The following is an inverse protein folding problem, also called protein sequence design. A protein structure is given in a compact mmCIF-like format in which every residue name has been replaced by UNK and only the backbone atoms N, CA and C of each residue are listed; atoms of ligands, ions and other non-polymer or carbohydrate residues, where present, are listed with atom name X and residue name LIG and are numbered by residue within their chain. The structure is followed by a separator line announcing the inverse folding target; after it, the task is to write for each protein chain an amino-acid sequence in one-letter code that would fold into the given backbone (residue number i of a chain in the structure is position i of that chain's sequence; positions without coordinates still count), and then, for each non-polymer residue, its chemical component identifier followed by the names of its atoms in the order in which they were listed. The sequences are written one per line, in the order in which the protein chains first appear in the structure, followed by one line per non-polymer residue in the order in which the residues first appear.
data_IF_111285398427
#
_entry.id   IF_111285398427
#
_cell.length_a   1.000
_cell.length_b   1.000
_cell.length_c   1.000
_cell.angle_alpha   90.00
_cell.angle_beta   90.00
_cell.angle_gamma   90.00
#
_symmetry.space_group_name_H-M   'P 1'
#
loop_
_entity.id
_entity.type
_entity.pdbx_description
1 polymer ?
#
# COMPACT_ATOMS: atom_id res chain seq x y z
N UNK A 1 -0.46 1.31 8.16
CA UNK A 1 0.81 2.04 7.79
C UNK A 1 1.45 2.49 8.99
N UNK A 2 0.25 3.29 9.70
CA UNK A 2 0.59 3.93 11.30
C UNK A 2 1.37 2.94 12.40
N UNK A 3 0.82 1.77 12.84
CA UNK A 3 1.00 1.25 13.40
C UNK A 3 2.24 0.15 13.28
N UNK A 4 1.71 -0.52 12.24
CA UNK A 4 2.52 -1.62 11.60
C UNK A 4 4.47 -1.15 11.10
N UNK A 5 3.72 -0.82 10.02
CA UNK A 5 5.09 -0.43 9.47
C UNK A 5 5.90 0.76 9.96
N UNK A 6 5.31 1.89 10.60
CA UNK A 6 5.76 3.02 11.96
C UNK A 6 6.59 2.17 12.88
N UNK A 7 6.16 1.27 13.43
CA UNK A 7 6.96 0.46 14.56
C UNK A 7 7.99 -0.22 14.01
N UNK A 8 7.79 -1.09 13.07
CA UNK A 8 8.83 -1.98 12.21
C UNK A 8 10.10 -0.74 11.70
N UNK A 9 9.52 0.60 11.36
CA UNK A 9 10.60 1.02 10.68
C UNK A 9 11.70 1.82 11.82
N UNK A 10 11.39 1.90 12.79
CA UNK A 10 12.16 2.26 13.83
C UNK A 10 13.44 0.70 14.36
N UNK A 11 12.74 -0.16 14.17
CA UNK A 11 13.29 -1.10 14.50
C UNK A 11 14.23 -1.87 13.85
N UNK A 12 13.86 -2.02 12.46
CA UNK A 12 14.45 -2.81 11.25
C UNK A 12 15.03 -1.88 10.01
N UNK A 13 14.59 -0.63 10.12
CA UNK A 13 14.58 0.44 8.98
C UNK A 13 14.16 0.13 7.55
N UNK A 14 14.22 1.04 7.03
CA UNK A 14 13.51 1.18 5.65
C UNK A 14 12.91 -0.56 5.29
N UNK A 15 13.97 -0.67 4.35
CA UNK A 15 13.67 -2.01 3.57
C UNK A 15 12.91 -2.88 4.33
N UNK A 16 13.52 -3.82 5.43
CA UNK A 16 12.67 -4.51 5.65
C UNK A 16 11.18 -4.84 6.34
N UNK A 17 10.89 -2.98 6.51
CA UNK A 17 9.76 -2.67 7.26
C UNK A 17 9.05 -2.61 5.67
N UNK A 18 9.61 -2.04 4.75
CA UNK A 18 8.69 -1.97 3.55
C UNK A 18 8.27 -3.18 2.71
N UNK A 19 9.01 -4.17 3.19
CA UNK A 19 8.68 -5.16 2.18
C UNK A 19 8.11 -6.71 2.85
N UNK A 20 8.20 -6.40 4.28
CA UNK A 20 7.06 -7.04 5.15
C UNK A 20 5.83 -6.86 5.56
N UNK A 21 5.74 -5.17 5.61
CA UNK A 21 4.01 -4.70 5.21
C UNK A 21 3.50 -4.39 4.42
N UNK A 22 4.51 -4.66 3.18
CA UNK A 22 4.09 -4.90 1.78
C UNK A 22 3.36 -6.28 1.35
N UNK A 23 3.88 -7.03 1.76
CA UNK A 23 3.84 -9.14 1.70
C UNK A 23 2.68 -9.21 2.74
N UNK A 24 2.54 -8.73 3.94
CA UNK A 24 1.38 -8.78 4.87
C UNK A 24 0.20 -8.35 4.03
N UNK A 25 0.02 -6.95 3.60
CA UNK A 25 -0.94 -6.58 3.29
C UNK A 25 -1.27 -7.00 2.05
N UNK A 26 -0.88 -7.53 1.18
CA UNK A 26 -0.92 -8.72 0.27
C UNK A 26 -1.75 -9.88 0.19
N UNK A 27 -0.71 -10.61 1.31
CA UNK A 27 -1.56 -11.52 1.81
C UNK A 27 -2.90 -11.61 2.41
N UNK A 28 -3.38 -10.78 2.83
CA UNK A 28 -4.53 -10.35 3.67
C UNK A 28 -5.78 -10.32 2.47
N UNK A 29 -5.08 -9.94 1.54
CA UNK A 29 -5.77 -9.85 0.32
C UNK A 29 -6.28 -10.35 -1.08
N UNK A 30 -5.22 -11.55 -0.75
CA UNK A 30 -5.01 -13.06 -0.93
C UNK A 30 -6.66 -13.46 -1.19
N UNK A 31 -7.61 -13.30 -1.84
CA UNK A 31 -9.05 -13.95 -1.79
C UNK A 31 -8.99 -14.88 -3.09
N UNK A 32 -8.57 -13.97 -3.90
CA UNK A 32 -9.34 -15.32 -5.37
C UNK A 32 -8.36 -15.76 -5.79
N UNK A 33 -7.44 -16.44 -5.14
CA UNK A 33 -6.80 -17.93 -5.73
C UNK A 33 -5.27 -16.71 -6.51
N UNK A 34 -5.47 -15.53 -7.01
CA UNK A 34 -4.35 -14.82 -7.72
C UNK A 34 -3.70 -14.33 -6.61
N UNK A 35 -2.18 -13.84 -7.15
CA UNK A 35 -1.52 -12.75 -6.30
C UNK A 35 -1.84 -11.57 -6.26
N UNK A 36 -2.40 -10.67 -5.48
CA UNK A 36 -2.72 -9.13 -5.25
C UNK A 36 -1.87 -8.66 -5.73
N UNK A 37 -1.50 -8.46 -7.20
CA UNK A 37 -0.16 -7.09 -7.64
C UNK A 37 -0.47 -6.25 -7.26
N UNK A 38 -1.38 -5.45 -7.62
CA UNK A 38 -1.95 -3.84 -6.65
C UNK A 38 -2.01 -4.06 -5.67
N UNK A 39 -2.07 -4.76 -4.86
CA UNK A 39 -1.99 -5.01 -3.20
C UNK A 39 -0.28 -4.94 -2.90
N UNK A 40 0.39 -6.00 -3.62
CA UNK A 40 1.86 -5.44 -3.65
C UNK A 40 2.51 -4.02 -3.79
N UNK A 41 2.38 -3.21 -5.06
CA UNK A 41 2.60 -2.43 -5.53
C UNK A 41 2.36 -1.26 -4.19
N UNK A 42 0.74 -1.15 -4.30
CA UNK A 42 0.18 -0.31 -3.33
C UNK A 42 0.70 -0.02 -2.09
N UNK A 43 1.07 -1.32 -1.52
CA UNK A 43 1.84 -1.55 -0.26
C UNK A 43 3.10 -0.90 -0.17
N UNK A 44 3.98 -0.83 -1.07
CA UNK A 44 4.94 0.10 -1.46
C UNK A 44 5.20 1.31 -1.30
N UNK A 45 3.80 1.43 -2.51
CA UNK A 45 3.45 2.93 -2.50
C UNK A 45 3.03 3.96 -1.13
N UNK A 46 1.99 3.10 -0.23
CA UNK A 46 1.90 3.59 0.57
C UNK A 46 2.58 3.58 1.93
N UNK A 47 3.58 3.00 2.00
CA UNK A 47 4.61 3.10 2.77
C UNK A 47 5.46 3.96 2.86
N UNK A 48 5.96 4.03 1.30
CA UNK A 48 6.78 5.27 1.05
C UNK A 48 5.86 6.89 1.07
N UNK A 49 5.06 6.86 0.59
CA UNK A 49 3.84 7.80 0.68
C UNK A 49 3.94 8.21 2.24
N UNK A 50 3.82 7.36 3.30
CA UNK A 50 3.96 8.14 4.60
C UNK A 50 4.92 7.94 5.04
N UNK A 51 6.22 7.32 4.55
CA UNK A 51 7.68 7.43 4.93
C UNK A 51 8.11 9.20 4.66
N UNK A 52 7.75 9.19 3.18
CA UNK A 52 8.11 11.10 2.96
C UNK A 52 7.58 12.47 3.50
N UNK A 53 5.99 11.86 3.78
CA UNK A 53 4.84 12.92 4.14
C UNK A 53 4.92 12.56 5.87
N UNK A 54 5.34 11.66 6.33
CA UNK A 54 4.85 11.76 7.87
C UNK A 54 3.83 12.21 8.04
N UNK A 55 2.85 11.43 7.29
CA UNK A 55 1.40 11.95 7.49
C UNK A 55 0.66 10.53 7.29
N UNK A 56 -0.75 10.28 7.97
CA UNK A 56 -1.26 9.29 7.00
C UNK A 56 -2.73 9.39 6.44
N UNK A 57 -2.54 11.01 6.07
CA UNK A 57 -3.57 11.34 5.38
C UNK A 57 -2.90 11.15 3.77
N UNK A 58 -1.28 11.09 3.24
CA UNK A 58 -0.86 10.78 2.03
C UNK A 58 -1.12 9.45 1.76
N UNK A 59 -0.67 8.13 2.36
CA UNK A 59 -1.48 7.20 2.10
C UNK A 59 -2.87 6.97 1.96
N UNK A 60 -3.55 7.64 2.60
CA UNK A 60 -4.93 7.22 2.60
C UNK A 60 -5.51 7.84 1.06
N UNK A 61 -5.03 9.16 0.81
CA UNK A 61 -5.67 10.02 -0.05
C UNK A 61 -4.79 9.18 -1.64
N UNK A 62 -3.89 8.53 -1.79
CA UNK A 62 -3.12 7.59 -2.58
C UNK A 62 -3.99 6.49 -3.08
N UNK A 63 -4.42 6.19 -1.30
CA UNK A 63 -5.23 4.94 -1.99
C UNK A 63 -6.76 4.87 -2.14
N UNK A 64 -7.40 6.10 -2.09
CA UNK A 64 -8.66 6.90 -2.55
C UNK A 64 -8.56 6.80 -3.99
N UNK A 65 -7.54 7.52 -4.34
CA UNK A 65 -7.19 7.93 -5.74
C UNK A 65 -6.74 6.71 -6.58
N UNK A 66 -5.80 5.48 -6.24
CA UNK A 66 -5.73 4.32 -6.49
C UNK A 66 -6.86 3.26 -7.02
N UNK A 67 -7.84 3.45 -6.08
CA UNK A 67 -9.46 2.40 -6.07
C UNK A 67 -10.19 3.33 -7.21
N UNK A 68 -10.54 4.79 -6.82
CA UNK A 68 -10.87 5.80 -8.36
C UNK A 68 -10.83 5.57 -9.21
N UNK A 69 -9.83 5.20 -9.63
CA UNK A 69 -8.77 5.75 -11.15
C UNK A 69 -9.14 3.75 -11.48
N UNK A 70 -9.16 3.01 -10.90
CA UNK A 70 -9.16 1.66 -10.79
C UNK A 70 -10.86 0.60 -11.49
N UNK A 71 -11.47 1.78 -10.46
CA UNK A 71 -13.14 1.79 -11.11
C UNK A 71 -13.83 2.70 -11.85
N UNK A 72 -12.75 3.90 -12.14
CA UNK A 72 -13.05 4.38 -13.09
C UNK A 72 -12.83 4.51 -14.56
N UNK A 73 -10.99 3.82 -14.99
CA UNK A 73 -10.88 3.55 -16.18
C UNK A 73 -11.79 2.89 -16.63
N UNK A 74 -12.04 1.80 -16.69
CA UNK A 74 -13.03 0.89 -17.51
C UNK A 74 -14.17 1.67 -18.12
N UNK A 75 -14.14 2.82 -17.67
CA UNK A 75 -15.97 3.40 -18.24
C UNK A 75 -15.34 4.44 -19.20
N UNK A 76 -13.76 5.01 -19.47
CA UNK A 76 -13.14 6.15 -20.29
C UNK A 76 -12.52 5.24 -21.02
N UNK A 77 -12.42 4.24 -20.98
CA UNK A 77 -11.31 3.04 -21.87
C UNK A 77 -12.70 2.86 -23.13
N UNK A 78 -14.19 3.19 -22.76
CA UNK A 78 -14.86 2.40 -23.77
C UNK A 78 -15.08 2.97 -24.80
#
# INVERSE_FOLDING_TARGET
RVYLFGSMRKKLGLWPSLIITSAIFALLHYATGSLPLAQLAGGVIFSLAYEYSGSVMAPLLVHAAGNFAIYSLPFLLK
#
